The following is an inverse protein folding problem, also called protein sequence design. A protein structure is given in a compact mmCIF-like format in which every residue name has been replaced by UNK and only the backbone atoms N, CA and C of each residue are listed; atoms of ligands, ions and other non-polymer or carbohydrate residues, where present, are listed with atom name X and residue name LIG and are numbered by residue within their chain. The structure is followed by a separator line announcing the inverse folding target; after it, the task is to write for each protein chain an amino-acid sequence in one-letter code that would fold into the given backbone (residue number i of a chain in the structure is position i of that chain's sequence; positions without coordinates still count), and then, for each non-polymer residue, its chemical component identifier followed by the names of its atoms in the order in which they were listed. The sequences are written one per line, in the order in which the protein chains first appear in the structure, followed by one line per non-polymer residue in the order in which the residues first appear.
data_IF_624790331126
#
_entry.id   IF_624790331126
#
_cell.length_a   1.000
_cell.length_b   1.000
_cell.length_c   1.000
_cell.angle_alpha   90.00
_cell.angle_beta   90.00
_cell.angle_gamma   90.00
#
_symmetry.space_group_name_H-M   'P 1'
#
loop_
_entity.id
_entity.type
_entity.pdbx_description
1 polymer ?
#
# COMPACT_ATOMS: atom_id res chain seq x y z
N UNK A 1 35.13 15.92 -5.44
CA UNK A 1 33.60 15.33 -5.57
C UNK A 1 33.43 14.49 -4.35
N UNK A 2 32.48 14.84 -3.66
CA UNK A 2 31.58 14.59 -3.08
C UNK A 2 31.19 13.03 -2.65
N UNK A 3 31.31 12.40 -1.84
CA UNK A 3 30.74 10.65 -2.09
C UNK A 3 29.89 9.92 -2.23
N UNK A 4 28.97 11.38 -1.89
CA UNK A 4 27.15 11.05 -2.40
C UNK A 4 27.42 11.32 -3.89
N UNK A 5 28.07 11.85 -4.50
CA UNK A 5 28.22 12.04 -6.21
C UNK A 5 29.24 10.78 -6.78
N UNK A 6 30.03 10.61 -6.21
CA UNK A 6 30.39 9.56 -6.89
C UNK A 6 30.15 8.26 -6.83
N UNK A 7 29.22 8.18 -5.56
CA UNK A 7 28.23 6.80 -5.63
C UNK A 7 27.21 6.54 -6.28
N UNK A 8 26.28 7.52 -6.71
CA UNK A 8 25.65 8.23 -7.81
C UNK A 8 26.18 8.22 -8.96
N UNK A 9 27.60 8.36 -9.02
CA UNK A 9 28.33 7.91 -10.60
C UNK A 9 28.45 6.64 -10.95
N UNK A 10 28.94 5.62 -9.67
CA UNK A 10 28.97 4.34 -10.17
C UNK A 10 27.70 3.49 -10.07
N UNK A 11 26.26 3.94 -9.02
CA UNK A 11 25.30 3.27 -9.30
C UNK A 11 24.75 3.28 -11.26
N UNK A 12 25.23 4.88 -11.68
CA UNK A 12 24.97 5.01 -13.12
C UNK A 12 25.52 4.30 -13.98
N UNK A 13 26.88 4.13 -13.49
CA UNK A 13 27.71 2.84 -14.40
C UNK A 13 27.00 1.67 -14.34
N UNK A 14 26.25 1.15 -13.35
CA UNK A 14 25.29 -0.29 -13.28
C UNK A 14 26.36 -1.09 -12.08
N UNK A 15 27.80 -0.13 -11.25
CA UNK A 15 28.53 -0.73 -10.37
C UNK A 15 27.54 -0.95 -8.90
N UNK A 16 27.28 -1.69 -8.61
CA UNK A 16 27.00 -2.10 -6.95
C UNK A 16 27.53 -2.54 -6.53
N UNK A 17 27.45 -1.68 -5.27
CA UNK A 17 28.45 -1.88 -3.75
C UNK A 17 27.31 -2.16 -2.14
N UNK A 18 28.17 -3.45 -1.77
CA UNK A 18 27.33 -3.52 -0.42
C UNK A 18 28.59 -3.79 0.47
N UNK A 19 28.43 -4.16 2.04
CA UNK A 19 28.88 -4.22 2.67
C UNK A 19 28.64 -5.93 2.76
N UNK A 20 29.61 -6.82 2.63
CA UNK A 20 29.61 -8.00 3.56
C UNK A 20 30.94 -8.48 4.89
N UNK A 21 30.51 -8.68 5.70
CA UNK A 21 31.56 -9.50 6.97
C UNK A 21 32.73 -8.39 6.79
N UNK A 22 32.21 -7.01 6.80
CA UNK A 22 33.11 -6.17 7.59
C UNK A 22 33.76 -5.58 5.62
N UNK A 23 33.60 -6.12 5.02
CA UNK A 23 34.61 -5.92 3.68
C UNK A 23 33.42 -5.11 2.21
N UNK A 24 33.81 -4.33 1.75
CA UNK A 24 33.41 -3.39 0.40
C UNK A 24 33.26 -4.16 -0.22
N UNK A 25 32.12 -5.02 -0.62
CA UNK A 25 32.02 -5.65 -1.88
C UNK A 25 31.66 -4.72 -3.20
N UNK A 26 31.53 -4.98 -4.47
CA UNK A 26 31.74 -5.10 -5.58
C UNK A 26 31.55 -5.49 -6.68
N UNK A 27 30.18 -5.55 -7.81
CA UNK A 27 29.41 -5.88 -8.79
C UNK A 27 29.66 -4.60 -9.80
N UNK A 28 30.60 -5.01 -10.79
CA UNK A 28 30.87 -4.39 -12.18
C UNK A 28 30.54 -5.06 -13.04
N UNK A 29 29.66 -4.46 -14.16
CA UNK A 29 29.31 -4.39 -15.75
C UNK A 29 30.57 -4.74 -16.62
N UNK A 30 30.56 -5.62 -17.27
CA UNK A 30 32.12 -5.98 -18.15
C UNK A 30 32.58 -5.09 -18.97
N UNK A 31 33.38 -4.54 -18.44
CA UNK A 31 34.40 -3.22 -18.78
C UNK A 31 33.82 -1.55 -18.02
N UNK A 32 32.96 -1.70 -17.16
CA UNK A 32 33.14 -0.70 -16.26
C UNK A 32 34.31 -0.42 -15.12
N UNK A 33 34.65 -1.56 -14.63
CA UNK A 33 35.77 -1.30 -13.84
C UNK A 33 36.88 -1.04 -14.34
N UNK A 34 37.60 0.21 -14.51
CA UNK A 34 38.48 0.69 -14.95
C UNK A 34 39.72 0.80 -14.10
N UNK A 35 40.96 0.69 -15.02
CA UNK A 35 42.10 1.68 -13.53
C UNK A 35 41.76 1.74 -12.72
N UNK A 36 41.73 3.41 -13.49
CA UNK A 36 41.10 4.86 -12.74
C UNK A 36 40.07 4.38 -11.92
N UNK A 37 39.15 3.55 -12.31
CA UNK A 37 37.83 3.35 -11.17
C UNK A 37 38.23 2.69 -10.34
N UNK A 38 38.64 1.85 -10.44
CA UNK A 38 39.40 0.71 -8.92
C UNK A 38 40.13 1.67 -8.08
N UNK A 39 41.17 2.78 -8.70
CA UNK A 39 42.15 3.51 -7.60
C UNK A 39 41.34 4.35 -6.91
N UNK A 40 40.39 4.66 -7.39
CA UNK A 40 38.94 5.83 -6.63
C UNK A 40 38.37 5.01 -5.58
N UNK A 41 38.07 4.08 -6.03
CA UNK A 41 37.69 3.09 -5.14
C UNK A 41 38.60 2.42 -3.51
N UNK A 42 39.54 2.52 -4.16
CA UNK A 42 40.47 2.31 -3.19
C UNK A 42 40.75 3.20 -2.47
N UNK A 43 41.47 4.32 -2.90
CA UNK A 43 41.43 5.97 -1.91
C UNK A 43 40.08 6.43 -1.20
N UNK A 44 38.67 6.03 -2.12
CA UNK A 44 37.58 6.14 -1.22
C UNK A 44 36.88 5.55 -0.50
N UNK A 45 37.67 4.37 0.32
CA UNK A 45 37.19 2.83 0.57
C UNK A 45 36.77 3.07 2.00
N UNK A 46 37.07 3.93 2.98
CA UNK A 46 36.64 4.17 4.15
C UNK A 46 35.89 4.91 4.13
N UNK A 47 35.57 6.34 3.08
CA UNK A 47 34.28 7.48 3.27
C UNK A 47 33.13 6.13 2.40
N UNK A 48 33.58 5.57 1.80
CA UNK A 48 32.15 4.51 0.93
C UNK A 48 31.70 3.81 2.19
N UNK A 49 32.74 3.10 2.67
CA UNK A 49 32.21 2.23 4.17
C UNK A 49 31.22 3.04 5.29
N UNK A 50 31.43 4.10 5.16
CA UNK A 50 30.86 4.77 6.66
C UNK A 50 29.83 5.30 6.11
N UNK A 51 29.36 5.88 4.80
CA UNK A 51 28.18 6.51 3.92
C UNK A 51 27.25 5.38 4.07
N UNK A 52 27.84 4.02 3.58
CA UNK A 52 26.99 2.85 3.11
C UNK A 52 26.30 2.02 4.70
N UNK A 53 27.04 2.03 5.97
CA UNK A 53 26.85 1.80 6.86
C UNK A 53 25.75 2.72 7.81
N UNK A 54 25.79 4.13 7.74
CA UNK A 54 25.04 5.13 7.83
C UNK A 54 23.68 5.37 7.20
N UNK A 55 23.40 4.64 5.83
CA UNK A 55 22.55 4.74 5.15
C UNK A 55 21.71 3.05 5.32
N UNK A 56 22.75 2.33 5.41
CA UNK A 56 22.01 0.87 6.36
C UNK A 56 21.52 0.87 7.45
N UNK A 57 21.89 1.86 8.34
CA UNK A 57 21.74 2.41 9.65
C UNK A 57 19.86 2.95 9.82
N UNK A 58 20.17 4.03 8.49
CA UNK A 58 19.07 4.84 8.52
C UNK A 58 17.86 3.93 7.64
N UNK A 59 17.77 3.27 7.26
CA UNK A 59 17.01 2.18 6.02
C UNK A 59 16.85 1.10 7.64
N UNK A 60 17.20 -0.04 7.80
CA UNK A 60 17.05 -0.64 8.97
C UNK A 60 16.28 -0.34 10.11
N UNK A 61 16.24 1.20 10.44
CA UNK A 61 14.98 2.03 11.15
C UNK A 61 13.91 2.39 10.31
N UNK A 62 13.69 2.61 9.30
CA UNK A 62 12.67 2.82 7.98
C UNK A 62 12.30 1.52 7.28
N UNK A 63 13.42 0.37 7.08
CA UNK A 63 12.25 -0.71 6.41
C UNK A 63 12.38 -2.30 7.66
N UNK A 64 11.70 -1.16 8.14
CA UNK A 64 11.21 -3.26 8.50
C UNK A 64 10.19 -3.23 8.06
N UNK A 65 10.00 -4.97 7.89
CA UNK A 65 9.18 -5.60 6.97
C UNK A 65 7.90 -5.40 7.93
N UNK A 66 6.90 -5.34 6.96
CA UNK A 66 5.49 -4.78 7.52
C UNK A 66 5.41 -6.44 8.15
N UNK A 67 5.13 -5.73 9.93
CA UNK A 67 4.86 -7.26 10.85
C UNK A 67 3.34 -7.25 10.48
N UNK A 68 3.06 -8.90 10.60
CA UNK A 68 1.63 -8.98 11.06
C UNK A 68 1.52 -8.38 12.59
N UNK A 69 0.15 -7.79 12.44
CA UNK A 69 -0.31 -7.69 13.83
C UNK A 69 -1.57 -8.24 14.07
N UNK A 70 -1.45 -8.64 15.28
CA UNK A 70 -2.68 -9.88 15.72
C UNK A 70 -3.86 -8.85 15.53
N UNK A 71 -4.97 -9.62 15.60
CA UNK A 71 -6.62 -9.19 15.79
C UNK A 71 -7.20 -9.82 16.92
N UNK A 72 -6.47 -10.28 18.34
CA UNK A 72 -7.10 -10.03 19.12
C UNK A 72 -7.20 -9.48 19.91
N UNK A 73 -6.27 -7.90 19.49
CA UNK A 73 -6.16 -7.17 20.77
C UNK A 73 -7.61 -5.94 19.69
N UNK A 74 -7.95 -4.71 20.48
CA UNK A 74 -8.22 -3.58 20.08
C UNK A 74 -7.75 -3.02 19.43
N UNK A 75 -7.96 -2.85 18.29
CA UNK A 75 -7.23 -2.03 16.68
C UNK A 75 -7.40 -0.60 16.92
N UNK A 76 -6.77 0.23 16.94
CA UNK A 76 -6.62 1.79 16.91
C UNK A 76 -7.34 2.22 15.49
N UNK A 77 -8.18 3.13 15.69
CA UNK A 77 -8.03 3.99 13.97
C UNK A 77 -7.03 4.54 13.98
N UNK A 78 -6.63 4.57 12.57
CA UNK A 78 -5.94 5.65 11.91
C UNK A 78 -5.98 7.05 12.15
N UNK A 79 -4.82 7.96 12.01
CA UNK A 79 -5.33 9.17 12.24
C UNK A 79 -6.16 9.81 11.24
N UNK A 80 -6.31 9.27 9.91
CA UNK A 80 -6.96 9.67 9.08
C UNK A 80 -8.55 9.32 9.36
N UNK A 81 -8.72 8.31 9.61
CA UNK A 81 -10.27 7.24 9.93
C UNK A 81 -10.31 7.95 11.31
N UNK A 82 -9.61 8.52 12.47
CA UNK A 82 -9.78 9.47 13.72
C UNK A 82 -10.59 10.68 13.31
N UNK A 83 -10.06 11.28 12.42
CA UNK A 83 -10.44 12.63 11.84
C UNK A 83 -11.84 12.49 11.09
N UNK A 84 -12.68 11.49 10.42
CA UNK A 84 -13.72 11.15 9.90
C UNK A 84 -14.77 10.88 10.91
N UNK A 85 -14.07 9.65 11.73
CA UNK A 85 -15.14 10.04 12.92
C UNK A 85 -15.52 11.15 13.76
N UNK A 86 -14.44 11.64 14.15
CA UNK A 86 -14.51 13.01 15.12
C UNK A 86 -15.46 13.60 13.77
N UNK A 87 -15.71 14.01 12.86
CA UNK A 87 -16.68 14.81 12.40
C UNK A 87 -18.04 13.99 12.07
N UNK A 88 -17.79 12.82 11.34
CA UNK A 88 -19.48 11.82 12.24
C UNK A 88 -19.83 11.95 13.43
N UNK A 89 -18.97 11.77 14.83
CA UNK A 89 -19.97 12.38 15.89
C UNK A 89 -20.42 13.36 16.21
N UNK A 90 -20.12 14.73 15.43
CA UNK A 90 -20.56 16.16 15.92
C UNK A 90 -22.16 16.03 15.21
N UNK A 91 -22.33 15.38 14.58
CA UNK A 91 -23.12 15.26 13.39
C UNK A 91 -23.01 16.33 12.21
N UNK A 92 -21.49 16.78 12.04
CA UNK A 92 -21.17 17.37 10.88
C UNK A 92 -21.23 16.56 9.46
N UNK A 93 -21.53 14.95 9.69
CA UNK A 93 -21.33 14.78 8.45
C UNK A 93 -22.61 14.41 7.87
N UNK A 94 -22.05 15.04 6.60
CA UNK A 94 -23.09 14.95 5.68
C UNK A 94 -23.14 14.33 4.55
N UNK A 95 -23.38 13.52 3.80
CA UNK A 95 -22.83 11.87 2.64
C UNK A 95 -21.77 12.99 1.98
N UNK A 96 -20.94 13.73 2.51
CA UNK A 96 -19.79 14.43 1.46
C UNK A 96 -18.73 13.70 1.50
N UNK A 97 -18.48 12.65 2.43
CA UNK A 97 -17.51 11.46 2.43
C UNK A 97 -17.86 10.04 1.39
N UNK A 98 -18.83 9.88 1.06
CA UNK A 98 -19.53 8.91 0.15
C UNK A 98 -19.09 9.51 -0.79
N UNK A 99 -18.46 7.70 -1.49
CA UNK A 99 -17.86 7.87 -2.94
C UNK A 99 -18.84 6.69 -3.69
N UNK A 100 -20.06 7.50 -4.23
CA UNK A 100 -20.91 6.32 -4.76
C UNK A 100 -19.98 6.35 -6.70
N UNK A 101 -20.33 5.17 -7.12
CA UNK A 101 -19.60 4.42 -8.32
C UNK A 101 -20.75 3.90 -8.87
N UNK A 102 -20.99 4.46 -10.19
CA UNK A 102 -21.67 3.60 -11.26
C UNK A 102 -21.28 2.63 -12.05
N UNK A 103 -21.42 1.97 -12.41
CA UNK A 103 -20.34 1.56 -13.81
C UNK A 103 -21.65 0.19 -14.71
N UNK A 104 -21.67 1.13 -16.03
CA UNK A 104 -22.59 0.09 -17.06
C UNK A 104 -22.14 -0.81 -17.69
N UNK A 105 -22.14 -2.08 -17.85
CA UNK A 105 -21.85 -3.32 -18.33
C UNK A 105 -22.83 -3.42 -19.39
N UNK A 106 -22.24 -3.61 -20.70
CA UNK A 106 -22.78 -4.33 -21.67
C UNK A 106 -22.48 -5.62 -22.22
N UNK A 107 -23.36 -6.37 -22.28
CA UNK A 107 -23.28 -8.09 -22.78
C UNK A 107 -23.45 -9.14 -21.71
N UNK A 108 -23.56 -9.99 -22.02
CA UNK A 108 -23.80 -11.39 -20.93
C UNK A 108 -23.03 -11.16 -19.73
N UNK A 109 -23.81 -10.86 -18.64
CA UNK A 109 -23.15 -10.70 -17.32
C UNK A 109 -23.09 -12.36 -16.48
N UNK A 110 -22.32 -12.90 -16.42
CA UNK A 110 -22.83 -14.12 -15.44
C UNK A 110 -22.64 -13.35 -14.07
N UNK A 111 -24.00 -12.92 -13.39
CA UNK A 111 -24.00 -12.78 -12.09
C UNK A 111 -23.56 -13.20 -10.77
N UNK A 112 -24.01 -14.64 -10.91
CA UNK A 112 -23.19 -15.64 -10.19
C UNK A 112 -22.06 -16.09 -9.82
N UNK A 113 -20.80 -15.64 -11.16
CA UNK A 113 -19.80 -15.44 -11.15
C UNK A 113 -19.28 -14.52 -10.43
N UNK A 114 -19.79 -13.09 -11.11
CA UNK A 114 -19.77 -11.97 -10.38
C UNK A 114 -19.76 -11.57 -9.20
N UNK A 115 -20.79 -12.24 -8.06
CA UNK A 115 -21.35 -12.22 -7.02
C UNK A 115 -20.05 -13.03 -6.31
N UNK A 116 -19.55 -14.37 -6.58
CA UNK A 116 -18.53 -14.76 -5.81
C UNK A 116 -17.06 -14.27 -6.30
N UNK A 117 -17.14 -13.20 -7.57
CA UNK A 117 -15.88 -12.61 -7.03
C UNK A 117 -15.50 -11.14 -6.20
N UNK A 118 -16.94 -11.20 -6.19
CA UNK A 118 -16.94 -10.05 -4.87
C UNK A 118 -16.59 -10.92 -3.23
N UNK A 119 -17.47 -11.97 -3.30
CA UNK A 119 -16.87 -12.13 -1.71
C UNK A 119 -15.76 -12.42 -1.34
N UNK A 120 -15.13 -13.46 -2.53
CA UNK A 120 -13.69 -13.63 -2.48
C UNK A 120 -12.94 -12.33 -2.26
N UNK A 121 -13.19 -11.17 -2.82
CA UNK A 121 -12.73 -9.76 -2.28
C UNK A 121 -12.88 -9.53 -0.99
N UNK A 122 -14.04 -9.77 -0.69
CA UNK A 122 -14.25 -8.83 0.35
C UNK A 122 -13.81 -9.96 1.77
N UNK A 123 -13.75 -11.02 1.34
CA UNK A 123 -13.26 -12.82 2.34
C UNK A 123 -11.57 -11.94 2.67
N UNK A 124 -11.02 -11.66 1.10
CA UNK A 124 -9.42 -11.33 1.19
C UNK A 124 -9.10 -9.86 1.78
N UNK A 125 -9.72 -9.20 1.76
CA UNK A 125 -9.60 -7.88 2.71
C UNK A 125 -10.47 -7.07 3.40
N UNK A 126 -8.97 -7.51 4.96
CA UNK A 126 -10.12 -6.66 5.81
C UNK A 126 -10.76 -5.44 5.97
N UNK A 127 -10.39 -4.28 5.17
CA UNK A 127 -10.55 -3.28 5.19
C UNK A 127 -12.41 -3.02 4.26
N UNK A 128 -12.72 -3.64 3.90
CA UNK A 128 -14.29 -4.15 3.33
C UNK A 128 -15.17 -4.39 3.96
N UNK A 129 -14.67 -5.21 4.73
CA UNK A 129 -15.58 -6.11 6.31
C UNK A 129 -15.14 -5.28 7.95
N UNK A 130 -14.42 -3.77 7.87
CA UNK A 130 -14.15 -3.27 9.12
C UNK A 130 -15.05 -2.23 9.38
N UNK A 131 -15.44 -2.39 10.37
CA UNK A 131 -16.68 -1.51 11.13
C UNK A 131 -15.79 -0.57 11.80
N UNK A 132 -16.53 0.63 12.73
CA UNK A 132 -15.61 1.32 13.11
C UNK A 132 -17.24 1.19 14.96
N UNK A 133 -16.35 1.97 15.62
CA UNK A 133 -17.29 1.48 17.34
C UNK A 133 -16.37 2.69 18.51
N UNK A 134 -17.29 2.70 19.58
CA UNK A 134 -16.30 2.98 20.41
C UNK A 134 -16.46 2.36 21.87
N UNK A 135 -15.49 2.21 22.34
CA UNK A 135 -15.40 1.32 23.23
C UNK A 135 -14.62 2.11 24.66
N UNK A 136 -15.17 2.29 25.91
CA UNK A 136 -14.63 3.26 26.77
C UNK A 136 -14.39 4.85 26.34
N UNK A 137 -14.95 5.25 25.24
CA UNK A 137 -14.42 6.75 24.94
C UNK A 137 -13.79 6.85 23.73
N UNK A 138 -13.11 5.88 23.85
CA UNK A 138 -12.16 5.23 22.78
C UNK A 138 -13.01 4.66 21.14
N UNK A 139 -12.44 5.86 20.15
CA UNK A 139 -13.02 4.83 19.23
C UNK A 139 -11.79 3.94 18.78
N UNK A 140 -12.33 2.17 18.05
CA UNK A 140 -11.60 1.49 17.53
C UNK A 140 -12.53 0.74 16.13
N UNK A 141 -11.72 0.05 15.48
CA UNK A 141 -11.61 -0.68 14.21
C UNK A 141 -12.26 -2.10 14.73
N UNK A 142 -13.41 -2.70 14.02
CA UNK A 142 -14.08 -3.39 14.04
C UNK A 142 -14.05 -4.43 12.95
N UNK A 143 -13.34 -5.67 13.09
CA UNK A 143 -12.87 -6.17 11.89
C UNK A 143 -13.79 -7.62 12.16
N UNK A 144 -14.90 -7.51 11.08
CA UNK A 144 -15.57 -8.51 10.85
C UNK A 144 -15.53 -9.67 10.00
N UNK A 145 -15.61 -11.07 10.50
CA UNK A 145 -15.65 -12.00 10.08
C UNK A 145 -16.23 -12.10 8.17
N UNK A 146 -15.54 -12.83 7.10
CA UNK A 146 -16.09 -12.95 5.53
C UNK A 146 -17.74 -13.15 5.97
N UNK A 147 -17.89 -12.22 5.05
CA UNK A 147 -19.45 -12.68 4.71
C UNK A 147 -20.11 -12.48 3.33
N UNK A 148 -21.33 -13.54 3.04
CA UNK A 148 -21.67 -13.50 1.74
C UNK A 148 -22.31 -11.82 1.46
N UNK A 149 -21.95 -11.57 0.09
CA UNK A 149 -22.73 -9.87 0.08
C UNK A 149 -24.09 -9.94 -0.53
N UNK A 150 -24.96 -10.00 -0.13
CA UNK A 150 -26.57 -9.85 -0.90
C UNK A 150 -26.38 -8.48 -1.89
N UNK A 151 -26.04 -8.77 -2.77
CA UNK A 151 -26.55 -7.94 -4.34
C UNK A 151 -27.78 -8.13 -4.33
N UNK A 152 -28.72 -6.62 -4.15
CA UNK A 152 -30.05 -6.47 -4.83
C UNK A 152 -30.07 -6.41 -6.07
N UNK A 153 -30.92 -7.27 -6.73
CA UNK A 153 -31.33 -7.62 -8.35
C UNK A 153 -32.68 -6.90 -8.45
N UNK A 154 -32.56 -5.64 -9.25
CA UNK A 154 -34.08 -4.85 -9.55
C UNK A 154 -33.90 -5.46 -11.48
N UNK A 155 -34.75 -6.02 -11.94
CA UNK A 155 -35.22 -6.25 -13.19
C UNK A 155 -35.85 -5.39 -13.64
N UNK A 156 -35.17 -4.67 -14.52
CA UNK A 156 -36.09 -3.19 -15.22
C UNK A 156 -36.23 -3.47 -16.68
N UNK A 157 -36.59 -5.33 -17.00
CA UNK A 157 -36.72 -5.35 -18.38
C UNK A 157 -38.26 -5.50 -18.85
N UNK A 158 -39.10 -5.37 -18.02
CA UNK A 158 -40.71 -5.36 -18.42
C UNK A 158 -40.66 -3.43 -18.18
N UNK A 159 -40.38 -2.72 -17.96
CA UNK A 159 -40.33 -0.88 -18.33
C UNK A 159 -40.11 -0.61 -19.44
N UNK A 160 -40.85 0.43 -19.98
CA UNK A 160 -40.06 1.16 -21.46
C UNK A 160 -38.87 1.86 -21.25
N UNK A 161 -38.12 1.81 -22.59
CA UNK A 161 -36.79 2.71 -22.12
C UNK A 161 -36.95 4.16 -21.16
N UNK A 162 -37.91 4.41 -22.02
CA UNK A 162 -37.65 5.77 -21.36
C UNK A 162 -38.08 6.03 -19.45
N UNK A 163 -38.73 4.52 -19.04
CA UNK A 163 -38.83 4.54 -17.70
C UNK A 163 -37.23 3.73 -17.02
N UNK A 164 -36.72 2.93 -18.03
CA UNK A 164 -35.87 2.11 -17.47
C UNK A 164 -34.54 3.72 -17.45
N UNK A 165 -34.29 4.84 -17.81
CA UNK A 165 -33.22 5.87 -17.82
C UNK A 165 -33.99 6.13 -16.68
N UNK A 166 -34.97 6.79 -16.39
CA UNK A 166 -35.47 7.53 -15.12
C UNK A 166 -35.04 7.35 -13.92
N UNK A 167 -35.02 5.36 -14.08
CA UNK A 167 -34.67 5.17 -12.53
C UNK A 167 -33.29 4.65 -12.73
N UNK A 168 -32.32 5.20 -13.25
CA UNK A 168 -30.63 4.31 -13.15
C UNK A 168 -30.29 6.00 -12.75
#
# INVERSE_FOLDING_TARGET
MKTVDFISYLQNLGVKLWIEQEQLECYAPKGAMTAELKQNLVERKTEILEFIREVQITQKSVASSIQSVSREQVIPLSFAQQRLWFIETMGLSSNAYNMPLILRLVGKLDYVALQKSFNEIIARHEALRTTFSEINGTPVQIIQPPFELKVPRIDLSELTASEQTNKL
#
